data_IF_955166860847
#
_entry.id   IF_955166860847
#
_cell.length_a   1.000
_cell.length_b   1.000
_cell.length_c   1.000
_cell.angle_alpha   90.00
_cell.angle_beta   90.00
_cell.angle_gamma   90.00
#
_symmetry.space_group_name_H-M   'P 1'
#
loop_
_entity.id
_entity.type
_entity.pdbx_description
1 polymer ?
#
# COMPACT_ATOMS: atom_id res chain seq x y z
N UNK A 1 5.92 -9.03 -8.68
CA UNK A 1 6.75 -8.95 -7.96
C UNK A 1 6.97 -7.41 -7.74
N UNK A 2 5.90 -7.13 -6.97
CA UNK A 2 5.20 -5.32 -6.54
C UNK A 2 6.42 -4.63 -5.91
N UNK A 3 6.96 -5.50 -4.84
CA UNK A 3 8.05 -4.15 -4.14
C UNK A 3 9.57 -5.25 -4.02
N UNK A 4 10.22 -3.81 -4.21
CA UNK A 4 11.83 -4.12 -4.04
C UNK A 4 12.53 -3.65 -3.06
N UNK A 5 13.49 -4.51 -2.37
CA UNK A 5 14.05 -3.65 -1.37
C UNK A 5 16.02 -3.73 -1.78
N UNK A 6 16.21 -2.63 -0.85
CA UNK A 6 17.43 -2.72 -1.13
C UNK A 6 18.11 -2.67 0.20
N UNK A 7 19.45 -3.37 0.46
CA UNK A 7 20.29 -3.53 1.74
C UNK A 7 20.48 -2.22 2.17
N UNK A 8 20.68 -1.58 3.10
CA UNK A 8 21.32 -0.06 3.43
C UNK A 8 22.14 -0.50 4.91
N UNK A 9 23.55 -0.25 4.79
CA UNK A 9 24.63 -0.27 5.71
C UNK A 9 24.82 0.99 6.22
N UNK A 10 24.04 1.41 7.37
CA UNK A 10 23.93 2.33 8.79
C UNK A 10 25.19 2.06 9.59
N UNK A 11 26.33 2.60 9.99
CA UNK A 11 27.51 2.61 10.75
C UNK A 11 27.51 1.62 11.58
N UNK A 12 25.76 1.44 11.86
CA UNK A 12 25.80 0.68 13.45
C UNK A 12 24.83 -0.65 12.99
N UNK A 13 24.53 -1.11 11.69
CA UNK A 13 23.26 -1.64 11.72
C UNK A 13 23.00 -2.03 10.53
N UNK A 14 22.30 -2.99 9.83
CA UNK A 14 21.77 -3.09 8.76
C UNK A 14 20.65 -2.82 8.26
N UNK A 15 19.64 -2.17 7.70
CA UNK A 15 18.27 -2.63 7.49
C UNK A 15 17.97 -2.69 5.90
N UNK A 16 16.53 -3.11 5.37
CA UNK A 16 16.34 -3.24 4.46
C UNK A 16 15.11 -1.88 4.56
N UNK A 17 15.98 -1.43 2.89
CA UNK A 17 14.65 -0.26 2.75
C UNK A 17 14.09 -0.36 1.46
N UNK A 18 12.89 0.16 1.60
CA UNK A 18 11.97 -0.60 0.48
C UNK A 18 12.32 0.78 -0.41
N UNK A 19 12.46 0.24 -1.70
CA UNK A 19 13.15 0.81 -2.78
C UNK A 19 12.43 1.07 -4.30
N UNK A 20 11.56 0.20 -4.15
CA UNK A 20 10.39 0.44 -5.07
C UNK A 20 9.00 -0.44 -4.94
N UNK A 21 8.20 0.76 -5.59
CA UNK A 21 6.87 -0.12 -5.27
C UNK A 21 6.27 0.01 -6.87
N UNK A 22 5.15 -1.14 -7.15
CA UNK A 22 5.18 -1.28 -8.44
C UNK A 22 3.64 -1.23 -8.40
N UNK A 23 2.64 -1.01 -9.19
CA UNK A 23 1.53 -1.14 -9.27
C UNK A 23 1.08 -2.13 -9.81
N UNK A 24 0.18 -2.97 -9.26
CA UNK A 24 0.22 -4.51 -10.31
C UNK A 24 -1.17 -4.35 -11.15
N UNK A 25 -1.64 -3.15 -11.12
CA UNK A 25 -2.73 -2.76 -12.13
C UNK A 25 -2.28 -2.39 -13.90
N UNK A 26 -1.26 -1.56 -13.82
CA UNK A 26 -0.19 -0.44 -14.32
C UNK A 26 0.80 -0.73 -15.12
N UNK A 27 1.53 -1.36 -13.73
CA UNK A 27 2.89 -1.64 -14.30
C UNK A 27 3.40 -0.04 -13.54
N UNK A 28 2.67 0.91 -13.07
CA UNK A 28 3.22 2.13 -12.64
C UNK A 28 4.64 1.70 -11.66
N UNK A 29 5.49 2.52 -11.63
CA UNK A 29 6.71 2.22 -10.25
C UNK A 29 7.00 3.74 -9.59
N UNK A 30 7.29 2.74 -8.43
CA UNK A 30 7.62 4.47 -7.51
C UNK A 30 8.78 4.09 -6.98
N UNK A 31 9.94 5.22 -6.87
CA UNK A 31 11.37 4.76 -6.32
C UNK A 31 11.17 5.29 -4.98
N UNK A 32 11.96 5.05 -3.63
CA UNK A 32 12.29 5.18 -2.69
C UNK A 32 10.71 6.09 -1.69
N UNK A 33 9.85 5.20 -1.51
CA UNK A 33 8.24 5.24 -0.74
C UNK A 33 9.02 6.00 0.72
N UNK A 34 8.31 6.64 0.70
CA UNK A 34 8.52 6.95 2.42
C UNK A 34 7.92 5.90 3.31
N UNK A 35 7.18 5.04 3.29
CA UNK A 35 6.55 4.26 3.62
C UNK A 35 5.50 2.91 2.78
N UNK A 36 5.55 1.68 3.32
CA UNK A 36 4.98 0.79 2.53
C UNK A 36 3.82 0.76 1.54
N UNK A 37 2.67 1.86 1.53
CA UNK A 37 1.60 2.35 0.94
C UNK A 37 2.09 3.83 0.48
N UNK A 38 2.78 4.45 0.55
CA UNK A 38 2.92 5.60 0.19
C UNK A 38 3.55 5.80 -1.76
N UNK A 39 2.42 6.53 -2.04
CA UNK A 39 2.84 6.91 -3.50
C UNK A 39 3.04 8.44 -3.86
N UNK A 40 2.99 9.31 -2.77
CA UNK A 40 3.13 10.90 -2.43
C UNK A 40 4.44 11.10 -1.78
N UNK A 41 5.34 12.15 -1.89
CA UNK A 41 6.45 12.32 -1.83
C UNK A 41 6.45 12.85 -0.17
N UNK A 42 7.63 13.40 0.55
CA UNK A 42 7.65 13.77 1.50
C UNK A 42 6.07 14.74 2.34
N UNK A 43 5.93 15.66 1.73
CA UNK A 43 5.12 16.23 2.72
C UNK A 43 3.53 16.00 1.51
N UNK A 44 3.59 15.31 0.56
CA UNK A 44 2.39 14.81 0.13
C UNK A 44 1.10 13.42 0.53
N UNK A 45 0.46 13.40 1.18
CA UNK A 45 -0.03 12.36 1.61
C UNK A 45 -1.14 11.81 0.59
N UNK A 46 -0.76 10.90 -0.22
CA UNK A 46 -1.19 9.81 -1.37
C UNK A 46 -1.17 8.68 -0.83
N UNK A 47 -1.74 7.78 -0.28
CA UNK A 47 -1.41 6.23 0.52
C UNK A 47 -2.93 6.05 -0.31
N UNK A 48 -2.31 4.48 -0.36
CA UNK A 48 -3.29 3.19 -1.29
C UNK A 48 -2.90 2.31 -0.65
N UNK A 49 -3.83 0.92 0.40
CA UNK A 49 -3.80 0.20 0.56
C UNK A 49 -5.28 -0.81 0.56
N UNK A 50 -5.09 -1.84 -0.46
CA UNK A 50 -5.96 -2.78 -0.41
C UNK A 50 -5.07 -4.34 -0.21
N UNK A 51 -6.00 -4.79 1.33
CA UNK A 51 -5.55 -5.71 1.46
C UNK A 51 -6.95 -6.70 2.27
N UNK A 52 -6.64 -8.17 2.34
CA UNK A 52 -7.69 -8.88 2.95
C UNK A 52 -7.14 -9.90 4.15
N UNK A 53 -7.00 -9.88 4.97
CA UNK A 53 -6.26 -10.44 6.31
C UNK A 53 -7.44 -11.43 6.97
N UNK A 54 -7.11 -12.33 6.97
CA UNK A 54 -7.53 -13.82 7.45
C UNK A 54 -6.96 -14.47 8.45
N UNK A 55 -7.55 -14.71 9.46
CA UNK A 55 -6.86 -15.09 10.64
C UNK A 55 -7.39 -15.55 12.14
N UNK A 56 -7.00 -15.73 12.83
CA UNK A 56 -6.93 -15.86 14.50
C UNK A 56 -6.59 -15.02 15.19
N UNK A 57 -6.95 -13.93 16.00
CA UNK A 57 -6.57 -13.27 16.98
C UNK A 57 -6.67 -13.43 18.52
N UNK A 58 -6.08 -13.89 19.39
CA UNK A 58 -6.17 -14.07 20.50
C UNK A 58 -5.25 -13.21 21.47
N UNK A 59 -5.63 -13.33 22.77
CA UNK A 59 -4.82 -12.35 23.90
C UNK A 59 -3.39 -12.95 23.66
N UNK A 60 -3.13 -14.35 23.78
CA UNK A 60 -2.10 -14.99 23.85
C UNK A 60 -1.20 -15.14 22.58
N UNK A 61 -1.84 -14.76 21.09
CA UNK A 61 -1.21 -14.73 19.95
C UNK A 61 -2.13 -15.05 18.90
N UNK A 62 -2.10 -14.58 17.71
CA UNK A 62 -2.57 -15.14 16.66
C UNK A 62 -1.97 -15.41 15.65
N UNK A 63 -2.59 -15.80 14.32
CA UNK A 63 -1.96 -16.44 13.21
C UNK A 63 -2.71 -16.14 12.01
N UNK A 64 -2.36 -15.92 10.76
CA UNK A 64 -3.36 -15.74 10.02
C UNK A 64 -2.74 -15.49 8.42
N UNK A 65 -3.28 -14.69 7.45
CA UNK A 65 -2.54 -14.37 6.16
C UNK A 65 -2.97 -13.10 5.96
N UNK A 66 -2.02 -12.36 5.02
CA UNK A 66 -2.71 -10.98 4.64
C UNK A 66 -2.66 -11.14 3.07
N UNK A 67 -3.35 -10.92 2.21
CA UNK A 67 -3.00 -11.08 0.86
C UNK A 67 -3.72 -9.23 0.90
N UNK A 68 -2.61 -8.62 -1.14
CA UNK A 68 -3.42 -7.42 -1.24
C UNK A 68 -2.59 -7.92 -2.39
N UNK A 69 -3.22 -6.10 -2.80
CA UNK A 69 -2.39 -5.68 -4.49
C UNK A 69 -1.78 -4.10 -3.92
N UNK A 70 -0.73 -3.92 -4.70
CA UNK A 70 -0.13 -2.60 -4.94
C UNK A 70 -0.91 -2.16 -5.87
N UNK A 71 -1.47 -0.72 -5.82
CA UNK A 71 -2.19 -0.04 -6.49
C UNK A 71 -1.98 0.94 -6.39
N UNK A 72 -1.34 2.54 -7.34
CA UNK A 72 -1.43 3.36 -7.39
C UNK A 72 -2.71 4.42 -7.53
N UNK A 73 -2.45 5.35 -6.78
CA UNK A 73 -3.85 6.57 -7.01
C UNK A 73 -4.73 6.82 -8.01
N UNK A 74 -3.86 6.87 -8.83
CA UNK A 74 -5.07 7.06 -10.15
C UNK A 74 -5.93 5.11 -10.84
N UNK A 75 -4.90 4.00 -10.61
CA UNK A 75 -5.75 2.80 -11.06
C UNK A 75 -6.92 2.61 -9.60
N UNK A 76 -6.65 3.58 -8.32
CA UNK A 76 -7.44 3.32 -7.52
C UNK A 76 -8.48 3.81 -7.95
N UNK A 77 -8.89 4.91 -8.24
CA UNK A 77 -9.53 6.50 -8.70
C UNK A 77 -10.25 5.93 -9.82
N UNK A 78 -9.43 5.38 -10.55
CA UNK A 78 -9.96 5.58 -12.18
C UNK A 78 -10.17 4.03 -12.67
N UNK A 79 -10.07 3.07 -11.53
CA UNK A 79 -10.55 1.27 -11.94
C UNK A 79 -11.16 0.62 -10.86
N UNK A 80 -10.52 0.74 -9.74
CA UNK A 80 -10.87 0.31 -8.46
C UNK A 80 -12.53 0.33 -8.59
N UNK A 81 -12.95 1.89 -8.02
CA UNK A 81 -13.73 3.00 -7.21
C UNK A 81 -14.95 2.58 -8.24
N UNK A 82 -14.22 3.05 -9.58
CA UNK A 82 -15.42 2.69 -10.75
C UNK A 82 -15.61 0.90 -10.47
N UNK A 83 -14.91 0.13 -10.35
CA UNK A 83 -15.67 -0.99 -10.64
C UNK A 83 -15.83 -1.40 -9.04
N UNK A 84 -15.96 -1.10 -7.64
CA UNK A 84 -16.66 -1.22 -7.08
C UNK A 84 -18.13 -0.53 -7.14
N UNK A 85 -18.02 0.44 -7.77
CA UNK A 85 -19.49 1.54 -7.50
C UNK A 85 -20.48 0.30 -8.25
N UNK A 86 -20.05 -0.38 -9.63
CA UNK A 86 -20.87 -1.04 -10.63
C UNK A 86 -20.97 -2.70 -9.65
N UNK A 87 -20.42 -2.95 -8.87
CA UNK A 87 -20.45 -4.51 -7.77
C UNK A 87 -22.23 -3.47 -6.98
N UNK A 88 -22.32 -2.24 -6.83
CA UNK A 88 -22.89 -1.89 -5.97
C UNK A 88 -22.76 -0.91 -4.76
N UNK A 89 -21.45 -0.84 -4.40
CA UNK A 89 -20.74 -0.20 -3.39
C UNK A 89 -21.01 1.37 -3.54
N UNK A 90 -20.68 2.01 -2.40
CA UNK A 90 -20.64 3.61 -2.10
C UNK A 90 -19.73 4.20 -1.70
N UNK A 91 -18.86 4.91 -2.58
CA UNK A 91 -17.85 5.48 -2.09
C UNK A 91 -17.93 6.16 -0.70
N UNK A 92 -17.39 6.35 0.37
CA UNK A 92 -17.17 7.26 1.47
C UNK A 92 -16.21 8.10 1.31
N UNK A 93 -16.38 9.42 1.60
CA UNK A 93 -15.50 10.09 1.61
C UNK A 93 -15.16 10.89 2.83
N UNK A 94 -14.33 11.31 3.70
CA UNK A 94 -13.78 12.02 4.93
C UNK A 94 -12.68 13.20 4.43
N UNK A 95 -13.18 14.06 4.87
CA UNK A 95 -12.13 15.59 4.96
C UNK A 95 -11.49 15.74 6.36
N UNK A 96 -10.05 15.61 6.17
CA UNK A 96 -9.31 15.72 7.50
C UNK A 96 -8.14 16.48 7.19
N UNK A 97 -8.40 17.44 8.68
CA UNK A 97 -7.45 18.81 9.11
C UNK A 97 -6.92 18.34 10.09
N UNK A 98 -5.56 18.47 10.41
CA UNK A 98 -4.60 18.27 11.88
C UNK A 98 -4.38 19.75 12.30
#
# INVERSE_FOLDING_TARGET
MSRVYDKVTVPSYKRDRLAEICCDLCGKKRKFPNNDHAWGDRFDVSEVMISYRDGVSYPEGGSGTTTGFDVCPHCFEHKLVPWFIEQGATLTEKEWDF
#
